data_IF_020604501531
#
_entry.id   IF_020604501531
#
_cell.length_a   1.000
_cell.length_b   1.000
_cell.length_c   1.000
_cell.angle_alpha   90.00
_cell.angle_beta   90.00
_cell.angle_gamma   90.00
#
_symmetry.space_group_name_H-M   'P 1'
#
loop_
_entity.id
_entity.type
_entity.pdbx_description
1 polymer ?
#
# COMPACT_ATOMS: atom_id res chain seq x y z
N UNK A 1 5.50 -11.11 28.38
CA UNK A 1 7.00 -11.09 27.68
C UNK A 1 7.35 -12.82 26.75
N UNK A 2 6.17 -13.80 26.68
CA UNK A 2 6.73 -14.97 26.38
C UNK A 2 7.19 -14.87 24.64
N UNK A 3 6.09 -14.11 24.04
CA UNK A 3 5.87 -13.83 22.41
C UNK A 3 7.08 -13.49 22.09
N UNK A 4 7.96 -11.99 22.29
CA UNK A 4 9.02 -11.72 21.89
C UNK A 4 10.76 -12.41 22.21
N UNK A 5 10.40 -13.78 23.11
CA UNK A 5 11.09 -14.67 23.56
C UNK A 5 10.64 -15.49 22.56
N UNK A 6 9.47 -16.17 21.78
CA UNK A 6 9.35 -17.25 20.87
C UNK A 6 10.02 -16.62 19.70
N UNK A 7 9.76 -15.49 19.01
CA UNK A 7 10.45 -15.05 18.10
C UNK A 7 11.63 -14.98 17.59
N UNK A 8 12.61 -14.39 19.24
CA UNK A 8 14.08 -14.54 18.95
C UNK A 8 14.37 -16.02 18.83
N UNK A 9 13.61 -17.07 19.25
CA UNK A 9 14.21 -18.48 19.47
C UNK A 9 14.19 -19.63 18.45
N UNK A 10 13.00 -18.74 17.25
CA UNK A 10 12.84 -19.23 16.42
C UNK A 10 12.97 -18.40 15.25
N UNK A 11 14.08 -17.48 15.49
CA UNK A 11 14.63 -16.76 14.28
C UNK A 11 14.80 -17.24 12.91
N UNK A 12 15.78 -18.27 13.36
CA UNK A 12 16.26 -18.68 12.16
C UNK A 12 14.96 -19.80 11.17
N UNK A 13 13.97 -20.38 11.70
CA UNK A 13 12.96 -20.90 10.87
C UNK A 13 11.81 -19.99 10.58
N UNK A 14 11.90 -18.47 11.22
CA UNK A 14 11.10 -17.65 10.02
C UNK A 14 11.52 -17.05 9.23
N UNK A 15 12.61 -17.08 9.33
CA UNK A 15 13.35 -16.57 8.20
C UNK A 15 13.40 -17.43 6.88
N UNK A 16 13.57 -18.93 7.47
CA UNK A 16 13.34 -20.10 6.30
C UNK A 16 11.97 -19.84 5.78
N UNK A 17 11.11 -19.84 6.99
CA UNK A 17 9.70 -19.88 6.16
C UNK A 17 9.45 -18.93 5.50
N UNK A 18 9.70 -17.37 5.85
CA UNK A 18 9.48 -16.13 4.82
C UNK A 18 9.84 -16.41 3.65
N UNK A 19 11.08 -17.17 3.60
CA UNK A 19 11.61 -17.28 2.18
C UNK A 19 11.48 -18.47 1.31
N UNK A 20 10.27 -19.20 2.04
CA UNK A 20 10.08 -20.13 1.58
C UNK A 20 8.34 -20.08 0.84
N UNK A 21 7.77 -19.08 1.34
CA UNK A 21 6.70 -18.61 1.11
C UNK A 21 6.38 -18.12 -0.01
N UNK A 22 7.47 -16.76 0.05
CA UNK A 22 7.68 -16.24 -1.40
C UNK A 22 7.75 -16.99 -2.42
N UNK A 23 8.82 -17.97 -2.23
CA UNK A 23 8.75 -19.00 -3.29
C UNK A 23 7.65 -19.68 -3.53
N UNK A 24 7.28 -20.13 -2.49
CA UNK A 24 5.43 -20.97 -2.65
C UNK A 24 4.57 -20.52 -3.45
N UNK A 25 4.54 -19.41 -3.17
CA UNK A 25 3.47 -18.32 -3.79
C UNK A 25 3.19 -18.23 -5.30
N UNK A 26 4.51 -18.20 -5.28
CA UNK A 26 4.62 -18.71 -7.35
C UNK A 26 5.29 -19.41 -7.66
N UNK A 27 5.69 -20.48 -6.65
CA UNK A 27 5.54 -22.14 -7.86
C UNK A 27 4.76 -22.56 -8.75
N UNK A 28 5.59 -23.15 -9.38
CA UNK A 28 4.26 -23.49 -11.04
C UNK A 28 4.44 -22.47 -11.85
N UNK A 29 4.53 -21.30 -12.05
CA UNK A 29 4.73 -20.30 -13.10
C UNK A 29 6.20 -20.22 -13.54
N UNK A 30 5.97 -19.73 -14.58
CA UNK A 30 6.99 -19.78 -16.00
C UNK A 30 8.01 -18.46 -15.32
N UNK A 31 7.42 -17.41 -15.16
CA UNK A 31 8.84 -16.47 -14.15
C UNK A 31 8.95 -16.41 -12.95
N UNK A 32 7.93 -17.40 -12.09
CA UNK A 32 8.55 -17.58 -10.61
C UNK A 32 8.05 -16.31 -9.27
N UNK A 33 9.31 -16.30 -8.82
CA UNK A 33 9.15 -14.92 -7.91
C UNK A 33 9.20 -13.58 -8.94
N UNK A 34 9.35 -13.50 -10.02
CA UNK A 34 9.40 -11.86 -11.14
C UNK A 34 7.63 -11.49 -10.79
N UNK A 35 6.61 -12.58 -10.56
CA UNK A 35 5.29 -12.40 -10.73
C UNK A 35 4.76 -11.38 -9.45
N UNK A 36 5.52 -11.55 -8.65
CA UNK A 36 5.31 -10.65 -7.21
C UNK A 36 6.33 -9.15 -7.28
N UNK A 37 6.39 -8.96 -8.30
CA UNK A 37 7.86 -7.17 -9.00
C UNK A 37 6.20 -7.10 -10.48
N UNK A 38 6.33 -8.09 -11.33
CA UNK A 38 5.69 -7.55 -12.50
C UNK A 38 4.38 -6.65 -12.46
N UNK A 39 3.34 -7.57 -11.51
CA UNK A 39 1.73 -7.22 -11.14
C UNK A 39 1.61 -5.70 -10.55
N UNK A 40 2.10 -5.66 -9.54
CA UNK A 40 2.17 -4.04 -9.07
C UNK A 40 3.12 -2.98 -10.34
N UNK A 41 4.12 -3.23 -11.03
CA UNK A 41 4.36 -2.49 -11.82
C UNK A 41 3.83 -2.32 -12.79
N UNK A 42 2.77 -3.68 -13.34
CA UNK A 42 2.24 -3.48 -14.60
C UNK A 42 0.83 -2.45 -14.37
N UNK A 43 0.45 -2.97 -12.53
CA UNK A 43 -0.50 -1.93 -12.66
C UNK A 43 -0.24 -0.30 -12.66
N UNK A 44 0.84 -0.17 -11.65
CA UNK A 44 1.22 1.19 -11.99
C UNK A 44 1.37 2.25 -13.31
N UNK A 45 1.90 1.21 -14.36
CA UNK A 45 2.08 1.87 -15.55
C UNK A 45 0.96 1.98 -16.31
N UNK A 46 -0.22 1.02 -15.87
CA UNK A 46 -1.89 1.19 -16.36
C UNK A 46 -2.33 2.59 -15.73
N UNK A 47 -2.39 2.49 -14.66
CA UNK A 47 -3.09 3.77 -13.62
C UNK A 47 -2.22 5.06 -14.32
N UNK A 48 -0.68 4.84 -14.23
CA UNK A 48 -0.26 6.52 -14.87
C UNK A 48 -0.59 6.34 -16.32
N UNK A 49 -0.30 5.44 -17.32
CA UNK A 49 -1.04 6.11 -18.58
C UNK A 49 -2.51 6.43 -18.84
N UNK A 50 -3.68 5.71 -18.04
CA UNK A 50 -5.52 5.80 -17.58
C UNK A 50 -5.16 7.49 -16.94
N UNK A 51 -4.33 7.49 -16.16
CA UNK A 51 -4.29 9.15 -15.34
C UNK A 51 -3.75 9.65 -16.27
N UNK A 52 -2.42 9.80 -16.82
CA UNK A 52 -1.51 11.41 -17.51
C UNK A 52 -2.32 11.35 -18.44
N UNK A 53 -2.20 10.23 -19.61
CA UNK A 53 -2.46 10.18 -21.47
C UNK A 53 -4.16 10.25 -21.09
N UNK A 54 -4.77 9.02 -20.29
CA UNK A 54 -6.30 9.71 -20.65
C UNK A 54 -7.23 10.71 -20.57
N UNK A 55 -6.78 10.45 -18.82
CA UNK A 55 -7.72 11.71 -18.41
C UNK A 55 -7.22 13.38 -18.34
N UNK A 56 -5.82 13.01 -18.38
CA UNK A 56 -4.74 14.49 -18.90
C UNK A 56 -4.68 15.05 -17.18
N UNK A 57 -4.40 14.02 -16.21
CA UNK A 57 -4.52 14.41 -14.98
C UNK A 57 -3.24 14.64 -14.14
N UNK A 58 -3.10 16.07 -13.79
CA UNK A 58 -1.62 16.22 -13.12
C UNK A 58 -1.81 16.04 -11.72
N UNK A 59 -0.78 16.64 -11.17
CA UNK A 59 -0.04 16.09 -9.54
C UNK A 59 -1.02 17.38 -9.00
N UNK A 60 -2.18 17.33 -7.95
CA UNK A 60 -2.57 18.17 -7.61
C UNK A 60 -1.55 19.72 -6.69
N UNK A 61 -2.57 20.71 -6.93
CA UNK A 61 -2.45 21.54 -5.91
C UNK A 61 -0.61 22.32 -5.88
N UNK A 62 -0.09 22.16 -4.83
CA UNK A 62 1.13 22.60 -4.73
C UNK A 62 2.32 21.60 -5.65
N UNK A 63 1.97 20.63 -5.96
CA UNK A 63 2.66 19.27 -5.93
C UNK A 63 2.67 19.38 -7.95
N UNK A 64 2.09 20.35 -8.42
CA UNK A 64 2.40 20.38 -9.99
C UNK A 64 3.87 20.50 -10.70
N UNK A 65 4.58 20.75 -9.70
CA UNK A 65 6.50 20.35 -10.03
C UNK A 65 6.67 19.09 -10.07
N UNK A 66 5.97 17.93 -9.39
CA UNK A 66 6.28 16.55 -9.46
C UNK A 66 5.30 16.00 -10.47
N UNK A 67 6.40 15.27 -11.41
CA UNK A 67 5.96 14.08 -12.30
C UNK A 67 4.44 13.11 -11.47
N UNK A 68 3.87 13.23 -12.80
CA UNK A 68 2.16 12.69 -11.86
C UNK A 68 2.55 11.11 -11.53
N UNK A 69 3.50 10.14 -12.35
CA UNK A 69 4.16 8.93 -12.06
C UNK A 69 4.62 8.97 -10.54
N UNK A 70 5.37 9.52 -10.24
CA UNK A 70 5.98 9.92 -8.83
C UNK A 70 5.09 9.98 -7.57
N UNK A 71 3.80 10.90 -8.22
CA UNK A 71 2.47 11.33 -7.12
C UNK A 71 1.89 9.77 -6.75
N UNK A 72 1.39 9.30 -8.02
CA UNK A 72 0.72 8.31 -8.08
C UNK A 72 1.18 7.14 -7.01
N UNK A 73 2.83 6.65 -7.27
CA UNK A 73 3.34 5.87 -6.94
C UNK A 73 3.35 5.86 -5.16
N UNK A 74 3.66 6.97 -5.10
CA UNK A 74 3.74 7.19 -3.60
C UNK A 74 2.34 6.58 -2.72
N UNK A 75 1.23 7.10 -3.37
CA UNK A 75 0.01 6.46 -2.55
C UNK A 75 0.21 4.78 -3.27
N UNK A 76 0.24 4.37 -4.11
CA UNK A 76 0.19 3.10 -4.07
C UNK A 76 1.08 1.85 -4.02
N UNK A 77 2.62 2.24 -3.70
CA UNK A 77 3.36 1.10 -3.16
C UNK A 77 2.67 1.02 -1.78
N UNK A 78 2.95 1.79 -0.87
CA UNK A 78 2.19 1.83 0.28
C UNK A 78 0.48 0.64 0.21
N UNK A 79 0.26 1.11 -0.37
CA UNK A 79 -1.59 0.23 -0.71
C UNK A 79 -1.35 -0.76 -0.90
N UNK A 80 -0.13 -1.14 -2.04
CA UNK A 80 -0.30 -2.82 -2.11
C UNK A 80 0.59 -3.41 -1.04
N UNK A 81 1.64 -2.90 -0.57
CA UNK A 81 1.81 -3.66 0.78
C UNK A 81 0.84 -3.59 1.77
N UNK A 82 -0.19 -2.63 2.22
CA UNK A 82 -1.04 -3.04 3.03
C UNK A 82 -1.83 -3.72 2.76
N UNK A 83 -2.94 -4.17 1.56
CA UNK A 83 -3.09 -5.23 0.55
C UNK A 83 -3.00 -6.26 0.51
N UNK A 84 -1.96 -6.38 -0.07
CA UNK A 84 -1.19 -7.93 0.49
C UNK A 84 -0.76 -8.44 1.46
N UNK A 85 -0.57 -7.81 2.57
CA UNK A 85 0.04 -7.63 3.87
C UNK A 85 -0.82 -8.32 4.32
N UNK A 86 -2.31 -8.03 4.67
CA UNK A 86 -3.71 -8.01 5.21
C UNK A 86 -4.29 -9.15 4.35
N UNK A 87 -4.39 -9.75 3.08
CA UNK A 87 -4.77 -10.71 2.42
C UNK A 87 -3.70 -11.40 2.81
N UNK A 88 -2.90 -12.18 2.70
CA UNK A 88 -1.87 -13.01 3.01
C UNK A 88 -2.06 -13.71 5.05
N UNK A 89 -1.90 -12.42 5.82
CA UNK A 89 -2.22 -12.58 7.32
C UNK A 89 -3.47 -13.49 6.94
N UNK A 90 -4.80 -12.90 6.78
CA UNK A 90 -5.85 -13.13 6.83
C UNK A 90 -6.36 -14.60 6.73
N UNK A 91 -5.54 -15.35 5.36
CA UNK A 91 -5.86 -16.52 4.84
C UNK A 91 -4.81 -17.42 5.55
N UNK A 92 -3.25 -16.94 6.12
CA UNK A 92 -2.41 -17.79 7.01
C UNK A 92 -2.80 -19.15 7.95
N UNK A 93 -3.72 -19.20 8.17
CA UNK A 93 -4.28 -20.26 9.34
C UNK A 93 -5.16 -21.30 8.32
N UNK A 94 -5.83 -20.78 7.33
CA UNK A 94 -6.08 -21.79 6.48
C UNK A 94 -5.20 -22.70 5.61
N UNK A 95 -4.35 -21.68 4.74
CA UNK A 95 -3.30 -22.16 4.26
C UNK A 95 -2.10 -23.12 5.09
N UNK A 96 -1.68 -22.80 6.16
CA UNK A 96 -1.02 -23.73 6.95
C UNK A 96 -2.25 -24.56 7.97
N UNK A 97 -2.89 -24.73 7.79
CA UNK A 97 -4.06 -25.62 8.28
C UNK A 97 -3.48 -27.17 8.86
N UNK A 98 -2.61 -27.83 8.08
CA UNK A 98 -1.66 -29.02 7.92
C UNK A 98 -0.77 -28.22 9.10
N UNK A 99 0.26 -27.93 8.64
CA UNK A 99 1.33 -27.64 9.81
C UNK A 99 0.69 -27.41 10.97
N UNK A 100 -0.36 -27.10 11.65
CA UNK A 100 -0.65 -26.74 12.64
C UNK A 100 -0.95 -27.72 13.12
N UNK A 101 -1.55 -28.68 12.44
CA UNK A 101 -1.82 -29.71 12.92
C UNK A 101 -0.99 -31.01 13.57
N UNK A 102 0.18 -30.91 12.44
CA UNK A 102 0.99 -31.98 12.53
C UNK A 102 2.58 -31.54 13.26
N UNK A 103 2.79 -30.35 13.63
CA UNK A 103 4.15 -29.79 14.10
C UNK A 103 3.84 -28.58 15.52
N UNK A 104 4.39 -29.57 16.39
CA UNK A 104 4.68 -28.13 18.03
C UNK A 104 5.22 -26.95 17.53
N UNK A 105 4.44 -26.42 16.32
CA UNK A 105 4.84 -25.07 16.62
C UNK A 105 3.94 -24.11 17.31
N UNK A 106 4.51 -22.91 17.28
CA UNK A 106 3.87 -22.22 18.05
C UNK A 106 3.09 -21.18 16.96
N UNK A 107 1.62 -21.71 16.43
CA UNK A 107 0.95 -21.08 15.64
C UNK A 107 0.87 -19.30 15.30
N UNK A 108 1.49 -18.48 16.86
CA UNK A 108 0.99 -16.77 16.54
C UNK A 108 2.41 -16.42 15.62
N UNK A 109 3.52 -17.28 15.47
CA UNK A 109 4.49 -16.76 14.13
C UNK A 109 4.16 -17.19 12.92
N UNK A 110 3.03 -17.51 12.83
CA UNK A 110 2.79 -17.62 11.08
C UNK A 110 2.47 -16.19 10.66
N UNK A 111 1.64 -15.24 11.11
CA UNK A 111 1.28 -13.78 10.80
C UNK A 111 2.46 -13.28 10.34
N UNK A 112 3.28 -13.42 11.30
CA UNK A 112 4.76 -12.56 11.07
C UNK A 112 5.49 -13.01 10.09
N UNK A 113 5.52 -14.12 9.63
CA UNK A 113 6.09 -14.69 8.28
C UNK A 113 5.46 -14.15 7.09
N UNK A 114 4.33 -13.94 6.96
CA UNK A 114 3.64 -13.34 5.95
C UNK A 114 4.19 -12.24 5.75
N UNK A 115 4.17 -11.53 6.81
CA UNK A 115 4.59 -9.95 7.13
C UNK A 115 6.07 -9.87 6.28
N UNK A 116 6.64 -10.46 6.87
CA UNK A 116 8.40 -10.44 6.73
C UNK A 116 8.00 -11.25 4.84
N UNK A 117 7.13 -11.82 4.99
CA UNK A 117 7.46 -12.05 2.97
C UNK A 117 7.31 -10.80 2.48
N UNK A 118 5.73 -10.12 2.56
CA UNK A 118 5.60 -8.96 2.20
C UNK A 118 6.17 -7.79 2.35
N UNK A 119 6.99 -7.50 3.17
CA UNK A 119 7.99 -6.75 3.60
C UNK A 119 9.39 -6.67 2.51
N UNK A 120 9.40 -7.85 1.88
CA UNK A 120 11.08 -8.21 0.87
C UNK A 120 10.27 -7.29 -0.13
N UNK A 121 9.00 -7.49 -0.57
CA UNK A 121 8.56 -6.74 -1.95
C UNK A 121 8.48 -5.71 -1.44
N UNK A 122 7.73 -5.18 -0.80
CA UNK A 122 8.06 -3.84 0.01
C UNK A 122 8.64 -2.74 -0.21
N UNK A 123 10.01 -3.60 0.42
CA UNK A 123 11.42 -2.79 0.30
C UNK A 123 11.54 -2.72 -1.27
N UNK A 124 11.65 -3.45 -1.98
CA UNK A 124 12.31 -3.32 -3.37
C UNK A 124 11.40 -1.90 -3.89
N UNK A 125 10.11 -2.08 -3.88
CA UNK A 125 8.91 -0.85 -4.79
C UNK A 125 9.91 0.46 -3.58
N UNK A 126 9.80 0.60 -2.69
CA UNK A 126 10.83 1.84 -1.82
C UNK A 126 11.75 2.37 -2.44
N UNK A 127 12.59 1.13 -3.03
CA UNK A 127 13.85 1.12 -4.19
C UNK A 127 13.70 1.72 -5.09
N UNK A 128 12.81 1.47 -5.75
CA UNK A 128 12.72 1.72 -7.06
C UNK A 128 11.60 3.06 -6.97
N UNK A 129 10.45 3.27 -6.42
CA UNK A 129 10.51 4.88 -6.06
C UNK A 129 11.85 6.15 -6.05
N UNK A 130 13.13 5.58 -4.49
CA UNK A 130 13.58 6.62 -4.80
C UNK A 130 14.83 6.75 -6.21
N UNK A 131 14.91 5.30 -6.56
CA UNK A 131 15.69 5.15 -8.32
C UNK A 131 14.85 6.13 -8.95
N UNK A 132 13.31 6.00 -9.37
CA UNK A 132 12.30 6.83 -10.60
C UNK A 132 12.49 8.67 -10.17
N UNK A 133 12.79 8.56 -8.51
CA UNK A 133 13.12 9.88 -7.82
C UNK A 133 14.26 10.71 -8.74
N UNK A 134 15.10 10.05 -8.40
CA UNK A 134 16.29 10.07 -8.73
C UNK A 134 17.25 10.66 -10.41
N UNK A 135 16.07 9.36 -10.94
CA UNK A 135 16.13 9.75 -12.43
C UNK A 135 15.20 11.32 -12.64
N UNK A 136 14.33 11.59 -12.52
CA UNK A 136 13.44 12.90 -11.98
C UNK A 136 14.63 14.15 -11.92
N UNK A 137 15.66 14.15 -11.30
CA UNK A 137 16.36 15.17 -10.56
C UNK A 137 15.86 15.43 -9.41
N UNK A 138 15.71 14.88 -8.49
CA UNK A 138 14.80 14.71 -7.28
C UNK A 138 15.47 14.37 -6.41
N UNK A 139 16.89 15.18 -5.69
CA UNK A 139 17.45 14.81 -4.96
C UNK A 139 17.41 14.21 -3.37
N UNK A 140 17.85 12.93 -3.11
CA UNK A 140 17.44 12.18 -1.76
C UNK A 140 17.80 13.66 -0.63
N UNK A 141 16.90 13.46 0.25
CA UNK A 141 16.60 14.41 1.44
C UNK A 141 16.50 13.54 2.24
N UNK A 142 16.83 14.45 3.70
CA UNK A 142 16.78 13.28 4.96
C UNK A 142 15.10 13.31 5.57
N UNK A 143 13.95 13.69 4.59
CA UNK A 143 12.63 13.09 4.60
C UNK A 143 12.19 12.42 4.25
N UNK A 144 12.99 11.48 3.31
CA UNK A 144 12.65 10.30 3.10
C UNK A 144 12.87 8.96 3.97
N UNK A 145 13.56 9.40 4.91
CA UNK A 145 13.91 8.59 6.12
C UNK A 145 12.46 8.20 7.05
N UNK A 146 11.93 9.00 6.71
CA UNK A 146 9.81 9.19 7.19
C UNK A 146 9.68 8.12 6.31
N UNK A 147 9.76 7.33 4.95
CA UNK A 147 9.26 6.58 4.42
C UNK A 147 9.61 5.13 5.14
N UNK A 148 10.63 4.92 6.03
CA UNK A 148 11.14 3.89 6.69
C UNK A 148 10.59 3.87 8.04
N UNK A 149 10.16 5.04 8.58
CA UNK A 149 9.21 5.33 9.44
C UNK A 149 7.58 4.83 9.36
N UNK A 150 7.24 5.53 8.25
CA UNK A 150 5.82 4.87 8.28
C UNK A 150 5.66 3.91 7.53
N UNK A 151 6.48 2.94 6.92
CA UNK A 151 6.84 1.82 6.54
C UNK A 151 6.72 0.70 7.77
N UNK A 152 7.19 1.46 8.88
CA UNK A 152 7.13 0.19 10.23
C UNK A 152 5.84 0.33 11.04
N UNK A 153 5.26 1.83 10.57
CA UNK A 153 3.57 1.82 11.42
C UNK A 153 2.97 0.97 10.43
N UNK A 154 2.97 0.91 9.71
CA UNK A 154 2.46 0.20 8.59
C UNK A 154 2.51 -1.34 9.06
N UNK A 155 3.41 -2.15 9.19
CA UNK A 155 3.88 -3.32 9.34
C UNK A 155 3.26 -3.87 11.24
N UNK A 156 3.40 -2.41 12.04
CA UNK A 156 2.26 -2.86 12.84
C UNK A 156 0.84 -2.84 13.09
N UNK A 157 0.61 -1.77 12.23
CA UNK A 157 -1.16 -1.76 11.34
C UNK A 157 -1.45 -3.04 11.15
N UNK A 158 -1.09 -3.42 9.94
CA UNK A 158 -0.80 -4.82 9.26
C UNK A 158 -0.98 -5.91 10.45
N UNK A 159 -0.08 -6.47 11.46
CA UNK A 159 -0.24 -6.91 12.23
C UNK A 159 -1.54 -7.10 13.36
N UNK A 160 -1.55 -6.10 13.89
CA UNK A 160 -2.72 -5.75 14.32
C UNK A 160 -3.73 -6.10 13.88
N UNK A 161 -4.33 -5.57 12.68
CA UNK A 161 -5.54 -6.01 12.01
C UNK A 161 -5.36 -7.70 11.50
N UNK A 162 -4.28 -7.91 11.12
CA UNK A 162 -3.96 -9.54 10.66
C UNK A 162 -4.35 -10.73 11.80
N UNK A 163 -3.78 -10.27 12.83
CA UNK A 163 -4.26 -11.19 14.22
C UNK A 163 -5.77 -11.34 14.08
N UNK A 164 -6.29 -9.90 14.29
CA UNK A 164 -7.74 -10.26 14.49
C UNK A 164 -8.02 -10.63 13.45
N UNK A 165 -8.13 -10.57 11.99
CA UNK A 165 -8.74 -10.95 10.69
C UNK A 165 -8.64 -12.63 10.42
N UNK A 166 -7.13 -12.88 10.92
CA UNK A 166 -6.46 -14.23 10.53
C UNK A 166 -7.71 -15.17 11.87
N UNK A 167 -7.74 -14.73 13.06
CA UNK A 167 -8.49 -15.68 14.13
C UNK A 167 -9.63 -15.76 13.79
N UNK A 168 -10.37 -14.64 13.06
CA UNK A 168 -11.38 -14.49 12.58
C UNK A 168 -12.44 -15.67 11.27
N UNK A 169 -11.03 -15.53 10.44
CA UNK A 169 -11.13 -16.82 9.58
C UNK A 169 -11.18 -17.95 9.61
N UNK A 170 -10.21 -18.39 10.99
CA UNK A 170 -10.68 -19.83 11.07
C UNK A 170 -12.59 -20.70 11.48
N UNK A 171 -13.24 -19.44 11.70
CA UNK A 171 -14.62 -19.67 12.21
C UNK A 171 -15.30 -19.05 10.87
N UNK A 172 -14.79 -17.86 9.89
CA UNK A 172 -15.39 -18.01 8.68
C UNK A 172 -14.47 -17.95 7.33
N UNK A 173 -14.66 -19.47 6.65
CA UNK A 173 -14.00 -19.44 5.67
C UNK A 173 -14.01 -18.79 4.60
N UNK A 174 -14.79 -17.66 4.78
CA UNK A 174 -15.22 -16.65 3.31
C UNK A 174 -14.81 -15.55 3.73
N UNK A 175 -14.21 -15.11 5.25
CA UNK A 175 -13.44 -14.08 5.44
C UNK A 175 -12.30 -13.92 4.65
N UNK A 176 -11.52 -14.03 4.26
CA UNK A 176 -10.08 -13.48 3.27
C UNK A 176 -10.94 -12.82 1.98
N UNK A 177 -12.04 -13.52 1.27
CA UNK A 177 -12.58 -12.70 0.44
C UNK A 177 -13.43 -11.80 0.66
N UNK A 178 -14.40 -11.63 1.88
CA UNK A 178 -14.72 -10.16 2.15
C UNK A 178 -13.64 -9.41 2.27
N UNK A 179 -12.78 -9.69 3.30
CA UNK A 179 -11.56 -9.03 3.23
C UNK A 179 -11.12 -8.10 1.91
N UNK A 180 -10.48 -9.26 1.12
CA UNK A 180 -10.62 -8.42 -0.41
C UNK A 180 -11.22 -7.73 -1.17
N UNK A 181 -12.68 -7.97 -0.98
CA UNK A 181 -13.66 -6.78 -1.35
C UNK A 181 -13.57 -5.56 -0.80
N UNK A 182 -13.87 -5.48 0.58
CA UNK A 182 -13.57 -3.96 1.48
C UNK A 182 -12.05 -3.93 0.37
N UNK A 183 -10.71 -4.27 0.94
CA UNK A 183 -9.59 -3.15 0.11
C UNK A 183 -9.51 -3.02 -1.37
N UNK A 184 -10.44 -3.62 -2.06
CA UNK A 184 -10.36 -3.27 -2.89
C UNK A 184 -11.43 -1.87 -3.71
N UNK A 185 -12.68 -2.33 -2.31
CA UNK A 185 -13.56 -0.83 -2.59
C UNK A 185 -12.36 0.55 -1.77
N UNK A 186 -12.21 0.27 -0.92
CA UNK A 186 -10.88 0.99 0.24
C UNK A 186 -10.18 1.18 -0.71
N UNK A 187 -9.47 0.90 -1.62
CA UNK A 187 -8.32 1.84 -2.64
C UNK A 187 -9.33 2.78 -3.61
N UNK A 188 -10.35 2.91 -3.63
CA UNK A 188 -11.63 3.55 -4.45
C UNK A 188 -11.68 5.30 -3.21
N UNK A 189 -11.83 4.53 -2.43
CA UNK A 189 -12.39 5.66 -0.99
C UNK A 189 -11.27 6.39 -0.60
N UNK A 190 -9.96 5.54 -0.70
CA UNK A 190 -8.99 6.16 0.07
C UNK A 190 -8.10 7.56 -0.78
N UNK A 191 -7.76 8.94 -0.29
CA UNK A 191 -7.38 9.52 -1.39
C UNK A 191 -5.57 9.29 -2.40
N UNK A 192 -5.92 7.96 -2.89
CA UNK A 192 -4.69 7.89 -3.33
C UNK A 192 -4.56 7.96 -4.83
N UNK A 193 -6.08 8.11 -5.43
CA UNK A 193 -6.15 8.29 -7.07
C UNK A 193 -6.56 9.60 -7.04
N UNK A 194 -7.11 10.23 -6.48
CA UNK A 194 -7.93 11.65 -6.60
C UNK A 194 -7.14 12.75 -5.17
N UNK A 195 -7.23 13.94 -5.08
CA UNK A 195 -6.34 14.73 -4.53
C UNK A 195 -7.18 15.05 -3.02
N UNK A 196 -7.53 15.41 -2.07
CA UNK A 196 -7.92 15.76 -1.17
C UNK A 196 -8.75 17.27 -1.54
N UNK A 197 -7.91 18.13 -1.99
CA UNK A 197 -8.16 19.73 -2.69
C UNK A 197 -9.28 19.50 -3.66
N UNK A 198 -9.47 17.95 -4.50
CA UNK A 198 -10.61 18.10 -5.20
C UNK A 198 -11.87 17.91 -4.72
N UNK A 199 -12.12 17.40 -3.19
CA UNK A 199 -13.07 17.28 -2.77
C UNK A 199 -13.79 18.71 -1.32
N UNK A 200 -13.12 20.14 -2.12
CA UNK A 200 -13.16 21.17 -1.90
C UNK A 200 -14.91 21.34 -1.34
N UNK A 201 -15.31 22.09 -0.22
CA UNK A 201 -16.63 22.29 -0.03
C UNK A 201 -16.89 23.47 -0.60
N UNK A 202 -17.85 23.66 -1.47
CA UNK A 202 -18.12 24.65 -2.28
C UNK A 202 -18.30 26.00 -0.94
N UNK A 203 -18.52 27.03 -1.52
CA UNK A 203 -19.01 28.58 -0.67
C UNK A 203 -20.16 28.30 0.41
N UNK A 204 -20.83 27.76 0.04
CA UNK A 204 -21.92 27.21 0.77
C UNK A 204 -21.88 25.72 1.57
N UNK A 205 -20.77 25.17 1.84
CA UNK A 205 -20.97 24.13 2.41
C UNK A 205 -21.17 22.87 1.76
N UNK A 206 -21.44 22.62 1.09
CA UNK A 206 -21.87 21.67 0.55
C UNK A 206 -20.70 20.93 -0.20
N UNK A 207 -21.09 19.95 0.12
CA UNK A 207 -20.15 18.71 -0.89
C UNK A 207 -20.19 18.75 -2.31
N UNK A 208 -19.31 19.35 -2.69
CA UNK A 208 -19.15 19.41 -4.26
C UNK A 208 -17.70 18.22 -4.88
N UNK A 209 -18.12 16.83 -5.31
CA UNK A 209 -17.32 16.38 -6.03
C UNK A 209 -16.98 16.92 -7.41
N UNK A 210 -15.82 16.94 -7.68
CA UNK A 210 -15.60 17.80 -8.91
C UNK A 210 -15.85 19.38 -9.07
N UNK A 211 -15.40 20.24 -9.04
CA UNK A 211 -15.49 21.50 -9.87
C UNK A 211 -14.10 21.71 -10.07
N UNK A 212 -12.96 21.41 -10.40
CA UNK A 212 -12.20 21.60 -10.49
C UNK A 212 -11.41 22.69 -11.45
N UNK A 213 -12.45 23.36 -12.24
CA UNK A 213 -12.01 24.76 -13.13
C UNK A 213 -12.62 25.45 -13.06
N UNK A 214 -13.45 26.16 -12.02
CA UNK A 214 -14.05 27.38 -11.40
C UNK A 214 -13.25 27.73 -10.11
N UNK A 215 -13.09 26.95 -8.94
CA UNK A 215 -12.61 27.34 -8.25
C UNK A 215 -11.25 28.51 -7.92
N UNK A 216 -10.25 27.92 -8.98
CA UNK A 216 -9.00 29.01 -9.25
C UNK A 216 -9.58 30.45 -9.65
N UNK A 217 -10.66 30.35 -10.78
CA UNK A 217 -10.67 31.48 -11.20
C UNK A 217 -11.93 33.06 -10.40
N UNK A 218 -12.53 32.44 -9.25
CA UNK A 218 -12.93 33.87 -8.50
C UNK A 218 -11.59 33.44 -7.69
N UNK A 219 -10.85 33.22 -6.88
CA UNK A 219 -10.05 33.69 -6.26
C UNK A 219 -8.99 34.86 -7.01
N UNK A 220 -8.87 34.63 -8.24
CA UNK A 220 -7.80 35.66 -9.02
C UNK A 220 -8.76 37.25 -9.27
N UNK A 221 -10.25 36.94 -8.69
CA UNK A 221 -10.94 37.90 -9.09
C UNK A 221 -11.24 38.76 -7.85
N UNK A 222 -11.23 37.88 -6.84
CA UNK A 222 -11.25 38.68 -4.88
C UNK A 222 -9.88 39.29 -5.13
N UNK A 223 -8.59 39.16 -5.74
CA UNK A 223 -7.63 39.69 -5.34
C UNK A 223 -7.21 41.06 -6.35
N UNK A 224 -8.31 41.03 -7.76
CA UNK A 224 -7.75 42.07 -8.78
C UNK A 224 -8.71 43.29 -7.83
N UNK A 225 -9.70 42.92 -7.32
CA UNK A 225 -10.34 44.00 -6.91
C UNK A 225 -9.73 44.70 -5.65
N UNK A 226 -9.21 44.04 -4.84
CA UNK A 226 -8.26 44.92 -3.43
C UNK A 226 -7.21 45.23 -4.35
N UNK A 227 -6.82 44.99 -5.45
CA UNK A 227 -5.49 46.23 -5.83
C UNK A 227 -6.11 47.53 -7.00
N UNK A 228 -7.27 47.41 -6.67
CA UNK A 228 -7.68 48.49 -7.36
C UNK A 228 -8.94 49.64 -6.60
N UNK A 229 -8.73 49.36 -5.22
CA UNK A 229 -9.74 50.63 -4.10
C UNK A 229 -8.15 51.31 -3.74
#
# INVERSE_FOLDING_TARGET
>A
MDFLRSLKKNKELIWFLAKDDIKKRYAGSSLGVLWAFAQPCVTIIIYWFVFQIGLRSVAPGQYTNMPFLVWIMCGLIPWFFFSDGINSVTSVFLEYSYLVKKVVFDIKILPVIKIISATFVHLFFILLIFIVMALFGYMPNICYIQAFYYSFCMICLILAIGYFTSSLSVFFRDLPQLVQVILSAGMWLTPIMWAYDMCAYDAAGRFAIWTGHKACRSRDRVMSFEQSG
#
